data_IF_001817921068
#
_entry.id   IF_001817921068
#
_cell.length_a   1.000
_cell.length_b   1.000
_cell.length_c   1.000
_cell.angle_alpha   90.00
_cell.angle_beta   90.00
_cell.angle_gamma   90.00
#
_symmetry.space_group_name_H-M   'P 1'
#
loop_
_entity.id
_entity.type
_entity.pdbx_description
1 polymer ?
#
# COMPACT_ATOMS: atom_id res chain seq x y z
N UNK A 1 4.32 -12.01 -10.65
CA UNK A 1 5.59 -12.86 -10.46
C UNK A 1 6.77 -12.37 -11.33
N UNK A 2 7.50 -12.53 -11.29
CA UNK A 2 8.53 -11.73 -11.98
C UNK A 2 10.07 -13.26 -12.31
N UNK A 3 10.18 -13.03 -13.75
CA UNK A 3 10.86 -14.40 -14.20
C UNK A 3 12.36 -13.85 -14.17
N UNK A 4 13.33 -14.85 -13.11
CA UNK A 4 14.45 -14.49 -12.75
C UNK A 4 15.32 -15.27 -13.37
N UNK A 5 16.61 -15.07 -13.61
CA UNK A 5 17.43 -15.69 -14.61
C UNK A 5 18.79 -16.04 -14.06
N UNK A 6 19.60 -17.00 -14.27
CA UNK A 6 20.84 -17.30 -13.92
C UNK A 6 21.46 -17.45 -15.20
N UNK A 7 22.79 -16.37 -15.02
CA UNK A 7 23.55 -16.91 -16.31
C UNK A 7 24.97 -17.42 -16.06
N UNK A 8 25.08 -18.50 -17.08
CA UNK A 8 26.11 -19.58 -17.38
C UNK A 8 27.22 -19.84 -18.25
N UNK A 9 27.76 -18.66 -18.19
CA UNK A 9 28.51 -18.84 -19.37
C UNK A 9 30.60 -18.09 -19.26
N UNK A 10 31.55 -18.48 -20.27
CA UNK A 10 32.51 -18.00 -19.71
C UNK A 10 32.68 -16.49 -19.37
N UNK A 11 33.51 -16.12 -18.23
CA UNK A 11 33.49 -14.65 -17.93
C UNK A 11 32.38 -14.33 -17.69
N UNK A 12 30.99 -14.51 -17.13
CA UNK A 12 30.00 -14.53 -17.04
C UNK A 12 29.10 -13.55 -18.05
N UNK A 13 29.56 -14.25 -19.25
CA UNK A 13 28.26 -14.55 -20.16
C UNK A 13 26.94 -15.23 -20.09
N UNK A 14 25.92 -14.63 -21.05
CA UNK A 14 24.64 -15.39 -20.64
C UNK A 14 24.46 -16.08 -21.63
N UNK A 15 25.29 -17.48 -22.83
CA UNK A 15 25.14 -17.96 -23.78
C UNK A 15 24.40 -18.71 -23.32
N UNK A 16 24.00 -19.41 -22.32
CA UNK A 16 23.42 -20.23 -21.85
C UNK A 16 22.76 -19.67 -20.29
N UNK A 17 21.24 -19.74 -20.14
CA UNK A 17 20.73 -19.07 -18.81
C UNK A 17 19.79 -20.03 -18.65
N UNK A 18 19.53 -20.26 -16.87
CA UNK A 18 18.37 -20.87 -16.39
C UNK A 18 17.38 -19.72 -16.09
N UNK A 19 16.12 -19.92 -16.38
CA UNK A 19 14.89 -18.92 -15.27
C UNK A 19 14.49 -19.41 -14.55
N UNK A 20 13.65 -19.01 -13.32
CA UNK A 20 12.38 -19.46 -13.11
C UNK A 20 11.63 -18.42 -12.51
N UNK A 21 10.34 -18.61 -12.20
CA UNK A 21 9.30 -17.94 -12.04
C UNK A 21 9.68 -17.70 -10.15
N UNK A 22 9.60 -16.25 -9.87
CA UNK A 22 9.78 -16.03 -8.53
C UNK A 22 8.78 -15.13 -7.82
N UNK A 23 8.38 -14.86 -7.03
CA UNK A 23 7.62 -13.94 -6.19
C UNK A 23 8.52 -12.44 -6.40
N UNK A 24 7.71 -11.50 -7.14
CA UNK A 24 8.38 -10.15 -6.69
C UNK A 24 8.74 -9.62 -5.61
N UNK A 25 9.74 -8.43 -5.44
CA UNK A 25 10.00 -7.94 -4.46
C UNK A 25 8.77 -7.74 -3.44
N UNK A 26 8.76 -7.73 -2.32
CA UNK A 26 8.04 -7.87 -0.97
C UNK A 26 7.67 -6.17 -1.25
N UNK A 27 8.66 -4.92 -0.96
CA UNK A 27 7.97 -3.93 -1.17
C UNK A 27 7.04 -3.43 -2.41
N UNK A 28 7.14 -3.99 -3.65
CA UNK A 28 6.40 -4.09 -4.85
C UNK A 28 4.80 -4.45 -4.64
N UNK A 29 5.07 -5.45 -3.82
CA UNK A 29 3.15 -6.45 -3.57
C UNK A 29 3.04 -4.81 -2.07
N UNK A 30 3.91 -5.22 -1.36
CA UNK A 30 3.28 -4.08 -0.68
C UNK A 30 2.71 -2.38 -0.82
N UNK A 31 3.30 -1.71 -1.64
CA UNK A 31 3.17 -1.09 -2.73
C UNK A 31 1.89 -1.24 -3.12
N UNK A 32 1.50 -2.46 -3.79
CA UNK A 32 0.12 -2.54 -4.39
C UNK A 32 -0.94 -2.59 -3.64
N UNK A 33 -0.54 -3.63 -2.76
CA UNK A 33 -1.20 -3.95 -1.55
C UNK A 33 -1.78 -2.41 -0.41
N UNK A 34 -0.96 -1.67 -0.46
CA UNK A 34 -1.08 -0.01 -0.14
C UNK A 34 -2.42 1.03 -1.12
N UNK A 35 -1.59 0.88 -1.92
CA UNK A 35 -2.75 1.58 -3.04
C UNK A 35 -4.22 0.82 -2.81
N UNK A 36 -4.13 -0.39 -2.81
CA UNK A 36 -5.48 -0.81 -3.00
C UNK A 36 -6.19 -0.93 -1.76
N UNK A 37 -5.87 -1.13 -0.22
CA UNK A 37 -6.03 -0.62 0.60
C UNK A 37 -7.07 0.60 0.91
N UNK A 38 -5.74 1.86 0.43
CA UNK A 38 -6.64 3.14 -0.09
C UNK A 38 -7.49 3.78 -0.60
N UNK A 39 -7.69 2.88 -1.06
CA UNK A 39 -9.08 2.80 -2.61
C UNK A 39 -9.94 1.98 -2.07
N UNK A 40 -10.00 1.22 -1.30
CA UNK A 40 -10.89 0.36 -0.97
C UNK A 40 -12.23 0.38 0.40
N UNK A 41 -13.02 0.16 -0.37
CA UNK A 41 -14.65 0.78 -0.22
C UNK A 41 -14.85 -0.41 0.94
N UNK A 42 -15.17 0.77 2.01
CA UNK A 42 -16.27 -0.27 2.91
C UNK A 42 -17.36 -1.14 2.08
N UNK A 43 -17.71 -2.42 2.76
CA UNK A 43 -18.78 -3.21 2.26
C UNK A 43 -19.43 -3.27 3.65
N UNK A 44 -20.23 -2.00 4.17
CA UNK A 44 -21.46 -2.42 4.85
C UNK A 44 -22.60 -1.42 3.97
N UNK A 45 -23.80 -1.16 4.93
CA UNK A 45 -24.97 -0.43 4.06
C UNK A 45 -24.54 1.11 4.32
N UNK A 46 -24.54 1.06 2.92
CA UNK A 46 -24.03 2.60 2.29
C UNK A 46 -25.61 3.11 1.89
N UNK A 47 -25.35 4.77 2.34
CA UNK A 47 -26.69 5.16 2.07
C UNK A 47 -26.17 5.77 0.24
N UNK A 48 -27.39 5.21 -0.76
CA UNK A 48 -27.13 6.30 -1.35
C UNK A 48 -26.73 7.50 -2.20
N UNK A 49 -24.97 7.58 -2.52
CA UNK A 49 -24.41 8.79 -2.81
C UNK A 49 -23.43 9.00 -2.22
N UNK A 50 -22.83 7.96 -1.44
CA UNK A 50 -21.78 8.13 -0.41
C UNK A 50 -20.26 7.19 -0.34
N UNK A 51 -19.18 7.10 -1.47
CA UNK A 51 -18.41 6.13 -1.74
C UNK A 51 -17.22 6.41 -0.61
N UNK A 52 -17.48 5.79 0.87
CA UNK A 52 -16.65 6.19 2.03
C UNK A 52 -15.25 4.72 1.39
N UNK A 53 -14.36 5.47 1.33
CA UNK A 53 -12.98 5.03 1.34
C UNK A 53 -12.84 4.65 2.77
N UNK A 54 -11.99 3.62 3.10
CA UNK A 54 -11.23 3.71 3.98
C UNK A 54 -10.12 4.71 4.50
N UNK A 55 -9.04 5.09 3.38
CA UNK A 55 -8.56 6.90 3.37
C UNK A 55 -9.02 7.46 4.07
N UNK A 56 -10.63 7.72 3.32
CA UNK A 56 -11.49 8.81 3.62
C UNK A 56 -11.63 8.94 5.35
N UNK A 57 -12.05 7.71 6.11
CA UNK A 57 -12.50 7.78 6.95
C UNK A 57 -10.93 7.31 8.01
N UNK A 58 -9.89 7.14 7.54
CA UNK A 58 -8.43 7.45 8.55
C UNK A 58 -8.23 9.20 8.85
N UNK A 59 -8.53 9.64 7.44
CA UNK A 59 -8.16 10.88 7.12
C UNK A 59 -9.18 11.74 8.49
N UNK A 60 -10.42 11.40 8.79
CA UNK A 60 -11.11 12.03 9.76
C UNK A 60 -11.00 11.70 11.13
N UNK A 61 -10.46 9.85 11.03
CA UNK A 61 -10.05 10.19 12.47
C UNK A 61 -8.52 11.09 12.74
N UNK A 62 -8.11 11.10 11.85
CA UNK A 62 -6.32 11.98 12.06
C UNK A 62 -6.73 13.58 12.67
N UNK A 63 -8.08 13.94 11.27
CA UNK A 63 -8.42 15.38 11.65
C UNK A 63 -8.95 15.32 13.23
N UNK A 64 -9.87 14.52 13.44
CA UNK A 64 -10.35 14.30 15.00
C UNK A 64 -9.62 14.11 15.88
N UNK A 65 -8.21 13.58 15.74
CA UNK A 65 -7.26 13.40 17.04
C UNK A 65 -6.46 14.96 16.95
N UNK A 66 -6.24 15.20 15.89
CA UNK A 66 -5.60 16.75 15.85
C UNK A 66 -6.16 17.87 16.23
N UNK A 67 -7.91 17.90 16.48
CA UNK A 67 -8.80 19.10 16.68
C UNK A 67 -9.22 18.82 17.98
N UNK A 68 -8.87 17.50 18.41
CA UNK A 68 -8.93 16.82 19.98
C UNK A 68 -7.94 17.51 20.85
N UNK A 69 -6.94 18.07 20.28
CA UNK A 69 -5.70 18.42 21.18
C UNK A 69 -5.71 19.46 21.19
N UNK A 70 -6.55 20.51 20.91
CA UNK A 70 -6.95 21.97 21.06
C UNK A 70 -6.43 22.77 22.57
N UNK A 71 -5.31 23.09 23.06
CA UNK A 71 -5.27 23.01 24.54
C UNK A 71 -6.23 24.09 25.09
N UNK A 72 -6.43 23.56 26.17
CA UNK A 72 -7.66 24.79 27.44
C UNK A 72 -6.26 26.00 27.59
N UNK A 73 -6.31 26.59 27.13
CA UNK A 73 -5.44 28.08 27.69
C UNK A 73 -6.37 27.79 28.99
N UNK A 74 -5.12 27.98 29.91
CA UNK A 74 -5.74 28.68 31.26
C UNK A 74 -6.23 30.35 31.09
N UNK A 75 -7.80 30.02 31.99
CA UNK A 75 -8.06 31.49 31.81
C UNK A 75 -7.88 31.73 33.09
N UNK A 76 -7.30 33.38 33.16
CA UNK A 76 -6.59 33.75 34.81
C UNK A 76 -7.59 33.54 36.32
#
# INVERSE_FOLDING_TARGET
MQVRCKCHGMSGSCELKTCWKAAPDFRVVGQALKEKFRSAVLGGPVEPGERLTLAALRRTEERRYQLAEEPQQPQD
#
